data_IF_079751585933
#
_entry.id   IF_079751585933
#
_cell.length_a   1.000
_cell.length_b   1.000
_cell.length_c   1.000
_cell.angle_alpha   90.00
_cell.angle_beta   90.00
_cell.angle_gamma   90.00
#
_symmetry.space_group_name_H-M   'P 1'
#
loop_
_entity.id
_entity.type
_entity.pdbx_description
1 polymer ?
#
# COMPACT_ATOMS: atom_id res chain seq x y z
N UNK A 1 14.48 0.85 31.23
CA UNK A 1 14.80 0.63 29.80
C UNK A 1 13.49 1.44 29.66
N UNK A 2 13.00 2.40 28.97
CA UNK A 2 11.79 3.20 29.05
C UNK A 2 10.92 2.13 27.81
N UNK A 3 9.45 1.91 27.53
CA UNK A 3 8.92 1.30 26.94
C UNK A 3 9.04 1.29 25.20
N UNK A 4 9.41 3.05 24.84
CA UNK A 4 9.73 3.09 23.50
C UNK A 4 11.04 2.42 23.03
N UNK A 5 12.28 2.57 24.00
CA UNK A 5 13.26 2.24 23.84
C UNK A 5 13.89 0.75 23.13
N UNK A 6 12.84 -0.11 23.88
CA UNK A 6 12.61 -1.08 23.95
C UNK A 6 11.88 -1.66 22.68
N UNK A 7 10.72 -0.89 22.40
CA UNK A 7 10.15 -1.03 21.32
C UNK A 7 10.87 -0.77 19.51
N UNK A 8 11.85 0.65 19.53
CA UNK A 8 12.73 1.01 18.98
C UNK A 8 13.78 -0.23 18.65
N UNK A 9 14.45 -0.69 19.41
CA UNK A 9 15.21 -2.09 19.65
C UNK A 9 14.87 -3.27 18.74
N UNK A 10 13.67 -3.13 18.93
CA UNK A 10 13.39 -4.74 18.37
C UNK A 10 12.31 -4.12 17.12
N UNK A 11 11.88 -3.31 16.54
CA UNK A 11 11.50 -2.38 15.61
C UNK A 11 13.25 -2.26 14.61
N UNK A 12 13.92 -2.03 14.68
CA UNK A 12 15.73 -2.31 14.15
C UNK A 12 15.73 -3.38 14.24
N UNK A 13 15.63 -4.75 14.59
CA UNK A 13 15.78 -5.80 14.37
C UNK A 13 14.84 -6.57 13.26
N UNK A 14 13.52 -6.08 13.57
CA UNK A 14 12.54 -6.42 12.93
C UNK A 14 12.72 -5.59 11.38
N UNK A 15 13.25 -4.47 11.12
CA UNK A 15 13.19 -3.66 9.32
C UNK A 15 14.37 -3.89 9.67
N UNK A 16 15.24 -4.83 9.99
CA UNK A 16 17.15 -4.74 10.30
C UNK A 16 17.09 -4.88 8.17
N UNK A 17 18.47 -5.00 7.74
CA UNK A 17 18.34 -5.29 6.86
C UNK A 17 18.03 -6.54 5.86
N UNK A 18 17.87 -7.50 6.98
CA UNK A 18 17.46 -8.72 6.30
C UNK A 18 16.42 -9.14 5.65
N UNK A 19 15.27 -8.48 6.33
CA UNK A 19 13.76 -8.08 5.75
C UNK A 19 13.78 -7.33 4.78
N UNK A 20 14.57 -6.43 4.33
CA UNK A 20 14.59 -5.39 3.32
C UNK A 20 15.49 -6.33 2.14
N UNK A 21 16.42 -7.23 2.89
CA UNK A 21 16.85 -8.10 1.38
C UNK A 21 15.78 -8.86 1.15
N UNK A 22 15.44 -9.75 2.06
CA UNK A 22 14.06 -10.62 1.56
C UNK A 22 13.36 -9.98 0.85
N UNK A 23 12.49 -8.81 1.32
CA UNK A 23 11.28 -8.26 0.42
C UNK A 23 12.13 -7.70 -0.70
N UNK A 24 12.96 -6.95 -0.91
CA UNK A 24 13.61 -6.58 -2.32
C UNK A 24 13.96 -7.84 -3.16
N UNK A 25 14.88 -8.64 -2.61
CA UNK A 25 15.28 -10.37 -3.02
C UNK A 25 14.26 -11.10 -3.65
N UNK A 26 12.84 -10.73 -2.98
CA UNK A 26 11.70 -11.52 -3.56
C UNK A 26 11.00 -10.90 -4.85
N UNK A 27 11.09 -9.83 -4.69
CA UNK A 27 10.66 -8.81 -5.84
C UNK A 27 11.44 -9.02 -7.16
N UNK A 28 13.06 -8.74 -6.73
CA UNK A 28 14.04 -9.21 -8.03
C UNK A 28 13.85 -11.02 -8.59
N UNK A 29 13.30 -11.86 -7.16
CA UNK A 29 13.27 -12.83 -7.67
C UNK A 29 12.07 -13.41 -8.94
N UNK A 30 10.82 -12.67 -8.16
CA UNK A 30 10.16 -12.58 -9.15
C UNK A 30 9.87 -12.33 -10.28
N UNK A 31 10.85 -10.96 -10.78
CA UNK A 31 10.76 -10.09 -11.61
C UNK A 31 11.78 -10.48 -12.94
N UNK A 32 12.84 -11.43 -12.62
CA UNK A 32 13.27 -12.49 -13.22
C UNK A 32 12.19 -13.49 -13.80
N UNK A 33 11.97 -14.32 -12.80
CA UNK A 33 10.62 -15.35 -13.46
C UNK A 33 9.58 -15.16 -13.82
N UNK A 34 9.35 -13.78 -13.69
CA UNK A 34 8.13 -13.43 -14.76
C UNK A 34 8.40 -12.52 -16.14
N UNK A 35 9.93 -12.16 -15.63
CA UNK A 35 10.28 -11.94 -17.30
C UNK A 35 9.99 -10.73 -17.29
N UNK A 36 10.27 -9.73 -16.15
CA UNK A 36 9.69 -8.28 -16.70
C UNK A 36 8.42 -7.87 -16.57
N UNK A 37 7.65 -8.66 -16.39
CA UNK A 37 5.99 -8.72 -16.50
C UNK A 37 5.78 -7.50 -16.21
N UNK A 38 5.90 -6.62 -15.19
CA UNK A 38 5.23 -5.34 -14.82
C UNK A 38 5.60 -4.43 -15.91
N UNK A 39 6.81 -4.41 -16.47
CA UNK A 39 7.10 -3.22 -17.40
C UNK A 39 6.36 -3.55 -18.78
N UNK A 40 6.15 -5.09 -19.28
CA UNK A 40 6.02 -5.67 -20.79
C UNK A 40 4.65 -5.77 -20.72
N UNK A 41 4.02 -5.69 -19.22
CA UNK A 41 2.85 -5.72 -19.37
C UNK A 41 2.10 -4.66 -18.74
N UNK A 42 2.36 -4.04 -18.34
CA UNK A 42 1.76 -2.75 -17.58
C UNK A 42 0.54 -2.20 -18.16
N UNK A 43 0.92 -1.61 -19.44
CA UNK A 43 -0.43 -1.07 -20.25
C UNK A 43 -1.39 -1.78 -20.35
N UNK A 44 -1.15 -2.91 -20.77
CA UNK A 44 -2.69 -3.83 -20.42
C UNK A 44 -3.49 -3.77 -19.19
N UNK A 45 -1.90 -3.98 -17.68
CA UNK A 45 -2.64 -3.84 -16.61
C UNK A 45 -3.44 -2.54 -16.26
N UNK A 46 -2.93 -1.76 -17.08
CA UNK A 46 -3.48 -0.18 -16.68
C UNK A 46 -5.27 -0.28 -17.61
N UNK A 47 -5.34 -0.83 -18.53
CA UNK A 47 -6.43 -1.02 -19.21
C UNK A 47 -7.28 -1.87 -18.84
N UNK A 48 -6.85 -3.20 -18.04
CA UNK A 48 -7.95 -3.78 -16.79
C UNK A 48 -8.54 -3.48 -15.94
N UNK A 49 -8.12 -1.76 -15.57
CA UNK A 49 -8.73 -1.49 -14.18
C UNK A 49 -10.02 -1.01 -14.99
N UNK A 50 -9.93 -0.09 -16.06
CA UNK A 50 -11.35 -0.16 -16.70
C UNK A 50 -12.63 -1.17 -17.23
N UNK A 51 -11.48 -1.77 -18.10
CA UNK A 51 -12.31 -3.08 -18.97
C UNK A 51 -11.79 -4.64 -18.58
N UNK A 52 -11.59 -4.97 -17.16
CA UNK A 52 -12.18 -5.80 -16.66
C UNK A 52 -13.22 -6.25 -16.80
N UNK A 53 -13.53 -7.83 -17.31
CA UNK A 53 -14.99 -8.52 -17.59
C UNK A 53 -15.71 -9.18 -16.34
N UNK A 54 -14.99 -8.94 -15.53
CA UNK A 54 -16.05 -9.30 -13.96
C UNK A 54 -16.59 -10.15 -14.33
N UNK A 55 -16.03 -11.46 -14.95
CA UNK A 55 -16.77 -12.78 -15.31
C UNK A 55 -15.89 -13.69 -14.30
N UNK A 56 -16.83 -14.27 -13.47
CA UNK A 56 -16.36 -15.50 -12.28
C UNK A 56 -16.89 -15.40 -10.56
N UNK A 57 -16.85 -16.10 -10.26
CA UNK A 57 -16.87 -16.14 -8.35
C UNK A 57 -16.27 -14.71 -7.92
N UNK A 58 -16.94 -14.35 -7.32
CA UNK A 58 -16.12 -12.92 -6.41
C UNK A 58 -17.49 -12.10 -5.90
N UNK A 59 -17.16 -11.59 -5.16
CA UNK A 59 -18.07 -10.53 -4.08
C UNK A 59 -18.09 -9.36 -4.77
N UNK A 60 -16.85 -9.17 -4.76
CA UNK A 60 -16.93 -7.51 -5.67
C UNK A 60 -16.21 -7.16 -7.05
N UNK A 61 -16.64 -6.38 -7.85
CA UNK A 61 -16.11 -6.17 -8.72
C UNK A 61 -14.56 -5.92 -8.71
N UNK A 62 -13.96 -6.73 -10.01
CA UNK A 62 -12.29 -6.08 -9.81
C UNK A 62 -11.51 -4.78 -9.98
N UNK A 63 -12.56 -3.28 -10.04
CA UNK A 63 -12.24 -2.06 -9.91
C UNK A 63 -12.34 -1.96 -8.54
N UNK A 64 -13.28 -2.00 -8.08
CA UNK A 64 -13.42 -2.37 -6.26
C UNK A 64 -13.06 -3.05 -5.69
N UNK A 65 -12.36 -3.94 -5.66
CA UNK A 65 -10.65 -4.64 -5.16
C UNK A 65 -10.09 -3.78 -5.46
N UNK A 66 -9.27 -3.01 -6.04
CA UNK A 66 -8.16 -2.38 -6.20
C UNK A 66 -8.53 -0.69 -5.62
N UNK A 67 -9.37 -0.29 -6.15
CA UNK A 67 -10.35 0.81 -4.82
C UNK A 67 -10.09 0.58 -3.59
N UNK A 68 -10.18 -0.46 -2.81
CA UNK A 68 -10.42 -1.50 -1.60
C UNK A 68 -8.95 -1.16 -1.38
N UNK A 69 -8.14 -1.93 -2.45
CA UNK A 69 -6.92 -2.27 -1.91
C UNK A 69 -5.95 -0.84 -1.89
N UNK A 70 -5.99 -0.03 -2.76
CA UNK A 70 -5.66 1.49 -2.83
C UNK A 70 -5.79 1.85 -1.38
N UNK A 71 -7.46 2.30 -1.18
CA UNK A 71 -7.43 2.59 0.21
C UNK A 71 -6.86 2.22 0.95
N UNK A 72 -6.57 1.08 1.10
CA UNK A 72 -5.78 0.82 2.41
C UNK A 72 -3.91 1.08 2.04
N UNK A 73 -3.53 1.31 1.53
CA UNK A 73 -2.05 1.32 0.87
C UNK A 73 -1.89 3.02 0.69
N UNK A 74 -2.87 3.77 -0.02
CA UNK A 74 -2.77 5.29 -0.25
C UNK A 74 -3.49 6.15 1.19
N UNK A 75 -2.21 6.54 1.79
CA UNK A 75 -2.59 6.82 3.13
C UNK A 75 -1.58 7.66 3.79
N UNK A 76 -0.94 7.85 5.27
CA UNK A 76 -0.10 8.73 5.61
C UNK A 76 1.46 8.24 5.14
N UNK A 77 1.22 6.94 4.68
CA UNK A 77 2.82 6.58 3.75
C UNK A 77 3.03 7.41 2.65
N UNK A 78 1.79 7.70 2.11
CA UNK A 78 2.57 8.59 1.03
C UNK A 78 2.78 10.08 1.07
N UNK A 79 2.26 10.46 2.22
CA UNK A 79 2.66 12.16 2.65
C UNK A 79 3.51 12.01 4.12
N UNK A 80 3.42 11.78 5.31
CA UNK A 80 4.37 11.83 6.30
C UNK A 80 5.71 10.25 5.69
N UNK A 81 5.07 9.16 5.45
CA UNK A 81 6.28 8.09 5.08
C UNK A 81 7.50 8.68 4.34
N UNK A 82 7.40 9.46 3.07
CA UNK A 82 7.49 10.10 1.69
C UNK A 82 8.96 11.23 2.65
N UNK A 83 8.01 12.17 3.61
CA UNK A 83 8.47 13.13 3.93
C UNK A 83 9.94 12.98 5.11
N UNK A 84 9.32 11.70 5.59
CA UNK A 84 10.13 10.61 6.78
C UNK A 84 11.68 10.37 5.72
N UNK A 85 11.37 10.03 4.76
CA UNK A 85 12.19 9.50 4.19
C UNK A 85 13.49 10.13 3.78
N UNK A 86 12.73 11.14 2.91
CA UNK A 86 13.73 12.59 2.51
C UNK A 86 13.77 13.33 3.68
N UNK A 87 13.72 13.25 4.95
CA UNK A 87 14.36 14.24 6.03
C UNK A 87 15.85 13.24 6.54
N UNK A 88 15.55 11.86 6.56
CA UNK A 88 16.55 10.96 6.81
C UNK A 88 17.56 10.49 6.11
N UNK A 89 16.93 10.03 4.40
CA UNK A 89 18.08 9.86 3.67
C UNK A 89 18.25 10.49 2.68
N UNK A 90 17.94 11.86 2.09
CA UNK A 90 17.99 13.01 1.27
C UNK A 90 17.29 12.57 0.67
N UNK A 91 17.66 13.33 -0.94
CA UNK A 91 16.45 13.34 -2.16
C UNK A 91 16.73 12.19 -2.63
N UNK A 92 17.52 11.44 -2.42
CA UNK A 92 18.44 9.61 -2.69
C UNK A 92 16.82 8.76 -2.62
N UNK A 93 16.64 9.35 -1.37
CA UNK A 93 15.77 8.17 -0.70
C UNK A 93 14.77 7.89 -1.82
N UNK A 94 13.76 8.95 -2.38
CA UNK A 94 13.27 9.05 -3.55
C UNK A 94 13.13 7.94 -4.53
N UNK A 95 14.76 7.82 -5.15
CA UNK A 95 15.25 7.01 -6.22
C UNK A 95 14.94 5.41 -5.41
N UNK A 96 15.04 5.76 -4.09
CA UNK A 96 14.85 4.10 -3.69
C UNK A 96 13.89 3.48 -3.39
N UNK A 97 13.05 4.71 -2.94
CA UNK A 97 11.40 4.12 -3.31
C UNK A 97 11.23 3.74 -4.56
N UNK A 98 11.51 4.14 -5.48
CA UNK A 98 11.38 3.89 -7.35
C UNK A 98 11.82 2.25 -7.12
N UNK A 99 12.86 2.06 -7.13
CA UNK A 99 13.51 0.75 -6.65
C UNK A 99 12.61 -0.47 -6.25
N UNK A 100 12.19 -0.27 -5.20
CA UNK A 100 11.61 -0.86 -4.23
C UNK A 100 10.18 -0.99 -4.81
N UNK A 101 9.37 0.56 -5.56
CA UNK A 101 8.32 0.09 -6.26
C UNK A 101 8.33 -0.86 -7.51
N UNK A 102 9.52 -0.83 -8.26
CA UNK A 102 9.12 -1.19 -9.75
C UNK A 102 9.55 -3.14 -9.36
N UNK A 103 9.97 -3.57 -8.36
CA UNK A 103 10.24 -4.45 -7.96
C UNK A 103 9.40 -5.08 -7.00
N UNK A 104 8.31 -4.41 -6.34
CA UNK A 104 7.43 -4.68 -5.79
C UNK A 104 6.46 -4.92 -6.32
N UNK A 105 6.30 -4.29 -7.67
CA UNK A 105 4.74 -4.43 -8.53
C UNK A 105 4.77 -5.99 -8.78
N UNK A 106 6.06 -6.57 -8.95
CA UNK A 106 6.07 -7.70 -9.45
C UNK A 106 5.56 -8.69 -8.07
N UNK A 107 6.21 -8.73 -6.93
CA UNK A 107 5.72 -9.26 -6.12
C UNK A 107 3.93 -8.71 -5.34
N UNK A 108 3.17 -7.49 -6.39
CA UNK A 108 1.84 -7.26 -6.11
C UNK A 108 1.06 -8.03 -7.06
N UNK A 109 1.62 -8.66 -7.83
CA UNK A 109 1.67 -9.06 -9.75
C UNK A 109 1.24 -11.17 -8.56
N UNK A 110 2.40 -11.51 -8.12
CA UNK A 110 2.16 -12.48 -7.40
C UNK A 110 0.94 -13.07 -6.18
N UNK A 111 0.74 -11.69 -4.99
CA UNK A 111 0.39 -11.81 -4.24
C UNK A 111 -1.32 -12.11 -4.68
N UNK A 112 -1.99 -10.97 -6.17
CA UNK A 112 -2.77 -11.42 -6.40
C UNK A 112 -3.18 -12.19 -7.41
N UNK A 113 -2.13 -12.66 -7.60
CA UNK A 113 -2.46 -14.23 -8.78
C UNK A 113 -2.78 -15.32 -7.88
N UNK A 114 -2.31 -15.64 -6.51
CA UNK A 114 -2.06 -16.42 -5.15
C UNK A 114 -3.57 -16.37 -4.70
N UNK A 115 -3.98 -15.06 -4.38
CA UNK A 115 -5.06 -14.69 -3.87
C UNK A 115 -6.17 -15.29 -4.75
N UNK A 116 -6.61 -15.27 -6.14
CA UNK A 116 -7.85 -15.33 -6.21
C UNK A 116 -7.35 -16.80 -7.01
N UNK A 117 -5.98 -17.49 -7.01
CA UNK A 117 -5.81 -18.84 -6.81
C UNK A 117 -6.35 -19.72 -5.87
N UNK A 118 -5.87 -19.45 -4.59
CA UNK A 118 -6.46 -20.44 -3.22
C UNK A 118 -7.49 -19.62 -2.63
N UNK A 119 -8.25 -18.70 -2.81
CA UNK A 119 -9.44 -18.55 -2.56
C UNK A 119 -10.46 -19.95 -2.12
N UNK A 120 -11.51 -19.17 -0.94
CA UNK A 120 -12.20 -20.18 -0.22
C UNK A 120 -13.34 -19.48 0.27
N UNK A 121 -14.58 -20.19 0.57
CA UNK A 121 -15.79 -19.75 0.77
C UNK A 121 -15.90 -19.95 1.94
N UNK A 122 -16.68 -18.67 3.16
CA UNK A 122 -16.47 -18.78 4.63
C UNK A 122 -17.87 -19.06 4.38
N UNK A 123 -18.23 -19.59 5.93
CA UNK A 123 -19.36 -20.34 6.55
C UNK A 123 -20.73 -19.42 6.03
N UNK A 124 -20.20 -17.82 6.00
CA UNK A 124 -21.29 -16.75 5.48
C UNK A 124 -21.60 -17.05 3.68
N UNK A 125 -20.72 -17.63 3.35
CA UNK A 125 -21.36 -17.77 1.68
C UNK A 125 -19.94 -16.38 0.95
N UNK A 126 -18.96 -15.92 1.94
CA UNK A 126 -18.24 -15.11 1.61
C UNK A 126 -17.04 -15.57 0.73
N UNK A 127 -16.10 -14.76 -0.11
CA UNK A 127 -14.88 -15.03 -0.57
C UNK A 127 -14.00 -14.92 0.61
N UNK A 128 -13.35 -15.70 0.83
CA UNK A 128 -12.43 -15.92 2.16
C UNK A 128 -10.92 -16.09 1.08
N UNK A 129 -10.02 -15.14 1.47
CA UNK A 129 -8.78 -15.51 0.97
C UNK A 129 -7.08 -14.53 1.57
N UNK A 130 -6.19 -14.56 0.67
CA UNK A 130 -4.92 -13.81 1.39
C UNK A 130 -4.07 -15.15 1.70
N UNK A 131 -3.07 -13.69 2.34
CA UNK A 131 -1.55 -15.07 2.61
C UNK A 131 -1.92 -16.48 3.35
N UNK A 132 -2.91 -16.55 4.38
CA UNK A 132 -3.21 -17.27 5.32
C UNK A 132 -3.65 -18.55 4.44
N UNK A 133 -4.51 -18.34 3.71
CA UNK A 133 -4.92 -19.61 2.50
C UNK A 133 -4.21 -20.23 1.65
N UNK A 134 -3.07 -19.07 0.78
CA UNK A 134 -2.85 -19.82 0.02
C UNK A 134 -1.11 -20.76 0.80
N UNK A 135 -0.94 -20.07 1.77
CA UNK A 135 0.22 -21.11 2.63
C UNK A 135 -0.39 -21.99 2.86
N UNK A 136 -1.85 -22.57 3.60
CA UNK A 136 -2.41 -23.61 3.84
C UNK A 136 -2.64 -24.60 2.84
N UNK A 137 -3.32 -23.99 1.66
CA UNK A 137 -3.49 -24.46 0.90
C UNK A 137 -2.59 -24.84 -0.58
N UNK A 138 -1.70 -24.01 -0.71
CA UNK A 138 -0.33 -23.44 -1.48
C UNK A 138 0.51 -24.35 -1.20
N UNK A 139 0.97 -23.85 -0.01
CA UNK A 139 2.05 -24.82 0.92
C UNK A 139 2.24 -26.14 1.21
N UNK A 140 0.85 -26.42 1.87
CA UNK A 140 0.41 -27.82 2.10
C UNK A 140 0.71 -27.56 3.76
N UNK A 141 -0.37 -28.22 4.57
CA UNK A 141 -1.40 -28.68 5.38
C UNK A 141 0.05 -28.22 6.95
N UNK A 142 1.17 -28.74 6.68
CA UNK A 142 2.47 -28.46 7.44
C UNK A 142 2.79 -27.08 7.74
N UNK A 143 2.26 -26.61 7.00
CA UNK A 143 2.71 -24.63 6.49
C UNK A 143 1.50 -23.82 7.16
N UNK A 144 0.82 -24.51 8.13
CA UNK A 144 -0.54 -23.87 8.95
C UNK A 144 -0.13 -23.21 10.06
N UNK A 145 0.85 -24.06 10.52
CA UNK A 145 1.72 -22.70 11.37
C UNK A 145 1.65 -21.64 11.28
N UNK A 146 2.63 -21.09 9.96
CA UNK A 146 2.91 -19.93 9.07
C UNK A 146 1.45 -19.19 8.82
N UNK A 147 0.78 -19.97 8.44
CA UNK A 147 -1.16 -19.12 7.96
C UNK A 147 -1.37 -18.27 8.91
N UNK A 148 -1.30 -19.18 10.57
CA UNK A 148 -1.70 -19.05 11.50
C UNK A 148 -0.89 -17.49 11.82
N UNK A 149 0.19 -17.70 11.82
CA UNK A 149 0.80 -16.54 12.16
C UNK A 149 0.69 -14.92 11.43
N UNK A 150 0.36 -15.63 10.08
CA UNK A 150 0.36 -14.37 9.16
C UNK A 150 -1.21 -13.66 9.88
N UNK A 151 -2.10 -14.64 10.11
CA UNK A 151 -3.08 -14.27 10.35
C UNK A 151 -3.49 -13.23 11.87
N UNK A 152 -2.81 -13.92 12.87
CA UNK A 152 -2.58 -13.11 14.18
C UNK A 152 -2.03 -11.97 13.86
N UNK A 153 -0.91 -11.69 12.98
CA UNK A 153 0.24 -10.31 13.18
C UNK A 153 -0.83 -9.44 11.99
N UNK A 154 -1.73 -9.94 10.83
CA UNK A 154 -2.19 -9.29 10.42
C UNK A 154 -3.76 -8.49 10.63
N UNK A 155 -3.95 -9.27 12.30
CA UNK A 155 -5.32 -9.18 13.19
C UNK A 155 -4.71 -7.66 13.80
N UNK A 156 -3.49 -8.20 14.13
CA UNK A 156 -2.77 -7.10 15.03
C UNK A 156 -2.13 -5.49 14.57
N UNK A 157 -1.67 -5.81 12.94
CA UNK A 157 -1.17 -5.03 12.42
C UNK A 157 -2.83 -4.01 12.01
N UNK A 158 -4.15 -4.42 11.66
CA UNK A 158 -5.26 -3.86 11.72
C UNK A 158 -5.91 -3.06 12.77
N UNK A 159 -5.50 -3.53 13.97
CA UNK A 159 -6.09 -2.97 15.12
C UNK A 159 -5.34 -1.99 15.71
N UNK A 160 -3.82 -2.18 15.64
CA UNK A 160 -2.64 -1.49 16.29
C UNK A 160 -1.94 -0.63 15.63
N UNK A 161 -1.87 -1.16 14.42
CA UNK A 161 -0.82 -0.93 13.53
C UNK A 161 -0.96 0.38 12.16
N UNK A 162 -0.61 0.47 11.69
CA UNK A 162 -0.57 1.18 10.34
C UNK A 162 -1.86 1.56 9.83
N UNK A 163 -2.88 0.61 10.21
CA UNK A 163 -4.15 0.05 9.46
C UNK A 163 -5.27 1.15 10.69
N UNK A 164 -4.60 1.58 11.72
CA UNK A 164 -5.93 2.32 12.19
C UNK A 164 -4.90 3.57 13.36
N UNK A 165 -4.29 3.19 14.37
CA UNK A 165 -3.97 3.91 15.35
C UNK A 165 -3.14 5.63 14.80
N UNK A 166 -2.07 5.10 14.08
CA UNK A 166 -1.47 5.60 13.36
C UNK A 166 -2.24 6.74 12.37
N UNK A 167 -2.93 6.39 11.67
CA UNK A 167 -4.09 6.90 10.89
C UNK A 167 -5.10 7.71 11.65
N UNK A 168 -5.81 7.34 12.88
CA UNK A 168 -6.28 8.25 13.08
C UNK A 168 -5.59 9.05 13.54
N UNK A 169 -4.74 9.24 14.55
CA UNK A 169 -3.68 10.11 15.43
C UNK A 169 -3.60 11.10 14.06
N UNK A 170 -2.80 10.74 12.63
CA UNK A 170 -2.31 11.69 11.87
C UNK A 170 -3.34 12.91 10.98
N UNK A 171 -5.12 11.85 11.33
CA UNK A 171 -6.13 13.01 10.93
C UNK A 171 -6.46 13.95 12.26
N UNK A 172 -6.52 13.75 13.77
CA UNK A 172 -6.57 14.46 14.42
C UNK A 172 -6.05 15.45 14.70
N UNK A 173 -4.33 14.85 14.27
CA UNK A 173 -3.56 16.12 14.76
C UNK A 173 -3.42 16.78 13.49
N UNK A 174 -3.98 16.56 12.73
CA UNK A 174 -4.05 17.84 11.58
C UNK A 174 -4.57 18.64 11.46
N UNK A 175 -6.18 17.93 11.87
CA UNK A 175 -7.04 19.22 11.76
C UNK A 175 -6.79 19.81 13.16
N UNK A 176 -6.00 19.44 14.19
CA UNK A 176 -6.15 20.46 15.19
C UNK A 176 -5.18 21.46 15.01
N UNK A 177 -3.42 21.16 14.39
CA UNK A 177 -2.65 22.39 14.01
C UNK A 177 -2.97 22.98 12.89
N UNK A 178 -3.92 22.71 11.54
CA UNK A 178 -4.00 23.57 10.90
C UNK A 178 -5.88 24.24 11.02
N UNK A 179 -6.56 23.74 11.57
CA UNK A 179 -7.66 24.42 11.40
C UNK A 179 -8.44 24.57 13.03
N UNK A 180 -7.73 24.24 14.18
CA UNK A 180 -7.99 24.22 15.58
C UNK A 180 -9.06 23.67 15.86
N UNK A 181 -9.27 22.18 15.39
CA UNK A 181 -10.69 21.53 15.47
C UNK A 181 -10.37 20.74 16.54
N UNK A 182 -10.29 20.41 17.95
CA UNK A 182 -9.90 19.73 19.23
C UNK A 182 -10.12 17.91 18.75
N UNK A 183 -8.91 17.41 19.18
CA UNK A 183 -9.06 15.75 19.28
C UNK A 183 -10.67 15.41 19.57
N UNK A 184 -10.84 15.66 20.49
CA UNK A 184 -12.46 14.75 21.00
C UNK A 184 -13.21 15.02 19.68
N UNK A 185 -14.00 16.03 19.11
CA UNK A 185 -14.89 15.55 18.29
C UNK A 185 -14.75 15.40 17.58
N UNK A 186 -13.31 15.46 16.46
CA UNK A 186 -12.54 14.67 15.17
C UNK A 186 -12.58 13.66 15.29
N UNK A 187 -12.26 12.78 16.48
CA UNK A 187 -12.52 11.54 16.57
C UNK A 187 -13.54 11.03 17.26
N UNK A 188 -14.45 11.84 17.72
CA UNK A 188 -15.67 10.30 17.46
C UNK A 188 -16.51 11.18 16.09
N UNK A 189 -15.99 12.40 15.14
CA UNK A 189 -17.00 12.12 13.95
C UNK A 189 -16.19 10.81 13.32
N UNK A 190 -15.01 10.46 13.12
CA UNK A 190 -14.20 9.54 12.52
C UNK A 190 -14.76 8.16 13.27
N UNK A 191 -15.01 8.30 14.23
CA UNK A 191 -15.14 6.22 14.98
C UNK A 191 -16.90 6.16 14.58
N UNK A 192 -17.84 7.65 14.21
CA UNK A 192 -19.11 6.90 14.18
C UNK A 192 -19.02 7.10 12.74
N UNK A 193 -18.24 7.62 11.71
CA UNK A 193 -18.40 7.29 9.95
C UNK A 193 -17.51 6.34 9.92
N UNK A 194 -16.45 5.58 10.57
CA UNK A 194 -16.21 4.54 10.39
C UNK A 194 -17.34 3.28 10.99
N UNK A 195 -17.76 3.57 11.77
CA UNK A 195 -18.54 2.28 12.66
C UNK A 195 -19.93 2.07 11.59
N UNK A 196 -20.60 3.23 10.34
CA UNK A 196 -21.61 2.70 10.43
C UNK A 196 -20.90 2.37 9.12
N UNK A 197 -19.84 2.50 8.38
CA UNK A 197 -19.80 2.20 6.90
C UNK A 197 -18.72 0.65 7.24
N UNK A 198 -18.47 0.24 8.55
CA UNK A 198 -17.84 -1.26 8.91
C UNK A 198 -18.80 -1.87 9.29
N UNK A 199 -19.86 -1.41 9.94
CA UNK A 199 -20.52 -2.75 10.72
C UNK A 199 -21.45 -3.52 8.92
N UNK A 200 -21.41 -2.69 8.08
CA UNK A 200 -21.85 -3.14 7.18
C UNK A 200 -21.11 -4.26 5.84
N UNK A 201 -19.89 -4.63 6.37
CA UNK A 201 -18.85 -5.45 5.87
C UNK A 201 -18.31 -4.65 4.74
N UNK A 202 -17.45 -5.81 3.62
CA UNK A 202 -16.98 -5.30 2.66
C UNK A 202 -17.70 -4.75 1.41
N UNK A 203 -18.96 -4.66 1.35
CA UNK A 203 -19.96 -4.03 -0.12
C UNK A 203 -20.35 -2.73 0.64
N UNK A 204 -19.89 -2.21 1.45
CA UNK A 204 -19.95 -1.01 1.70
C UNK A 204 -18.71 0.09 2.15
N UNK A 205 -18.19 -1.15 2.50
CA UNK A 205 -16.41 -0.43 2.32
C UNK A 205 -15.95 -0.51 0.85
N UNK A 206 -15.98 -1.34 -0.16
CA UNK A 206 -15.80 -1.00 -1.44
C UNK A 206 -16.04 -0.43 -1.98
N UNK A 207 -18.03 0.05 -1.91
CA UNK A 207 -18.87 1.04 -2.53
C UNK A 207 -18.15 2.73 -2.05
N UNK A 208 -17.68 2.82 -1.04
CA UNK A 208 -16.79 3.97 -0.39
C UNK A 208 -15.54 4.26 -1.40
N UNK A 209 -14.86 3.06 -0.88
CA UNK A 209 -13.46 3.18 -1.49
C UNK A 209 -13.58 3.41 -3.22
N UNK A 210 -14.60 3.14 -3.45
CA UNK A 210 -15.18 3.39 -4.93
C UNK A 210 -15.04 4.24 -5.79
N UNK A 211 -15.45 5.38 -5.17
CA UNK A 211 -16.05 6.46 -4.93
C UNK A 211 -14.70 7.75 -4.03
N UNK A 212 -14.43 7.65 -2.87
CA UNK A 212 -13.74 8.39 -2.63
C UNK A 212 -11.92 8.57 -2.95
N UNK A 213 -11.88 6.97 -3.30
CA UNK A 213 -10.15 7.00 -3.38
C UNK A 213 -9.80 7.59 -5.20
N UNK A 214 -10.57 7.17 -6.11
CA UNK A 214 -10.12 8.00 -7.31
C UNK A 214 -10.45 9.67 -7.25
N UNK A 215 -11.36 10.00 -6.57
CA UNK A 215 -11.20 11.52 -6.29
C UNK A 215 -10.35 12.06 -5.24
N UNK A 216 -9.65 11.56 -4.44
CA UNK A 216 -8.57 11.93 -3.58
C UNK A 216 -7.36 11.62 -4.16
N UNK A 217 -7.22 10.79 -5.17
CA UNK A 217 -5.76 10.55 -5.90
C UNK A 217 -6.13 11.50 -7.17
N UNK A 218 -7.21 12.26 -7.73
CA UNK A 218 -7.32 12.92 -8.34
C UNK A 218 -6.66 14.52 -7.69
N UNK A 219 -7.50 14.61 -6.64
CA UNK A 219 -7.41 15.57 -6.12
C UNK A 219 -6.29 16.04 -5.93
N UNK A 220 -5.36 15.11 -4.96
CA UNK A 220 -4.07 15.52 -4.60
C UNK A 220 -2.74 15.26 -6.14
N UNK A 221 -3.23 14.54 -6.90
CA UNK A 221 -2.56 14.95 -8.45
C UNK A 221 -2.72 16.32 -8.40
N UNK A 222 -3.69 17.40 -9.16
CA UNK A 222 -4.15 18.44 -9.40
C UNK A 222 -3.07 18.80 -8.37
N UNK A 223 -3.31 19.25 -6.99
CA UNK A 223 -2.55 19.89 -6.21
C UNK A 223 -0.90 20.26 -6.11
N UNK A 224 -0.77 18.54 -6.51
CA UNK A 224 0.69 18.41 -5.99
C UNK A 224 1.72 18.71 -7.57
N UNK A 225 1.04 18.44 -8.90
CA UNK A 225 1.19 18.99 -10.24
C UNK A 225 1.27 20.51 -10.40
N UNK A 226 0.30 20.91 -9.93
CA UNK A 226 0.08 22.54 -9.91
C UNK A 226 1.30 23.53 -9.16
N UNK A 227 1.67 22.49 -7.68
CA UNK A 227 2.97 22.66 -7.06
C UNK A 227 4.21 22.79 -8.35
N UNK A 228 4.32 21.56 -8.55
CA UNK A 228 5.28 21.32 -9.44
C UNK A 228 5.78 22.43 -10.59
N UNK A 229 4.37 22.84 -11.15
CA UNK A 229 4.61 23.78 -12.22
C UNK A 229 5.00 24.92 -11.50
N UNK A 230 4.02 25.58 -10.47
CA UNK A 230 4.90 26.49 -9.81
C UNK A 230 6.22 27.06 -9.68
N UNK A 231 7.11 25.39 -9.33
CA UNK A 231 8.33 25.66 -9.08
C UNK A 231 9.12 24.92 -10.52
N UNK A 232 8.18 24.75 -11.25
CA UNK A 232 8.81 24.11 -13.01
C UNK A 232 10.75 24.25 -13.09
N UNK A 233 11.02 25.25 -12.87
CA UNK A 233 12.09 25.80 -13.50
C UNK A 233 13.20 25.07 -12.27
N UNK A 234 12.97 24.92 -10.68
CA UNK A 234 13.92 23.94 -10.05
C UNK A 234 13.35 22.55 -10.28
N UNK A 235 12.72 21.82 -11.05
CA UNK A 235 12.57 20.60 -10.95
C UNK A 235 13.48 19.80 -11.86
N UNK A 236 14.63 20.39 -13.16
CA UNK A 236 15.78 19.87 -13.34
C UNK A 236 16.88 19.24 -12.03
N UNK A 237 16.72 20.68 -11.35
CA UNK A 237 17.61 19.93 -10.28
C UNK A 237 17.62 19.26 -9.07
N UNK A 238 16.00 19.58 -9.39
CA UNK A 238 15.26 18.62 -7.75
C UNK A 238 16.04 16.85 -8.22
N UNK A 239 15.48 16.69 -9.60
CA UNK A 239 15.59 15.33 -10.62
C UNK A 239 17.41 15.00 -10.31
N UNK A 240 18.34 15.90 -10.39
CA UNK A 240 19.72 15.84 -10.23
C UNK A 240 20.10 15.20 -8.91
N UNK A 241 19.39 16.04 -7.69
CA UNK A 241 19.28 16.04 -6.55
C UNK A 241 19.32 14.30 -6.47
N UNK A 242 17.46 13.80 -6.67
CA UNK A 242 17.57 12.37 -6.38
C UNK A 242 18.57 11.67 -6.88
N UNK A 243 19.62 11.44 -8.15
CA UNK A 243 20.45 10.48 -8.77
C UNK A 243 21.36 10.73 -8.16
N UNK A 244 21.58 11.76 -7.71
CA UNK A 244 23.31 12.15 -6.97
C UNK A 244 23.00 11.63 -5.45
N UNK A 245 21.84 11.95 -4.88
CA UNK A 245 22.20 11.36 -3.35
C UNK A 245 22.06 10.37 -3.18
N UNK A 246 21.12 9.19 -4.19
CA UNK A 246 20.83 7.69 -4.69
C UNK A 246 22.32 7.22 -4.42
N UNK A 247 23.34 7.74 -5.39
CA UNK A 247 24.22 7.37 -5.65
C UNK A 247 26.18 7.83 -5.19
N UNK A 248 25.68 8.80 -4.75
CA UNK A 248 27.44 9.78 -4.28
C UNK A 248 27.42 10.06 -3.00
N UNK A 249 26.00 10.12 -2.38
CA UNK A 249 25.91 10.45 -1.15
C UNK A 249 25.44 12.10 -0.79
N UNK A 250 24.81 13.07 0.28
CA UNK A 250 24.85 13.93 0.37
C UNK A 250 26.44 14.42 0.97
N UNK A 251 26.99 14.36 0.37
CA UNK A 251 28.43 15.20 1.09
C UNK A 251 28.30 16.41 1.99
N UNK A 252 26.75 16.98 2.20
CA UNK A 252 26.09 17.88 2.90
C UNK A 252 26.03 17.61 4.57
N UNK A 253 26.37 16.91 5.22
CA UNK A 253 26.82 15.97 6.45
C UNK A 253 27.75 15.55 6.83
N UNK A 254 29.16 16.10 6.47
CA UNK A 254 30.43 15.89 6.98
C UNK A 254 30.43 14.75 7.21
N UNK A 255 30.04 13.47 6.76
CA UNK A 255 30.04 12.30 7.05
C UNK A 255 30.15 11.36 6.18
N UNK A 256 31.22 10.27 5.34
CA UNK A 256 31.62 9.29 4.62
C UNK A 256 30.36 8.92 3.76
N UNK A 257 30.50 9.30 2.54
CA UNK A 257 29.79 9.28 1.73
C UNK A 257 28.69 7.67 1.43
N UNK A 258 29.84 6.55 1.24
CA UNK A 258 29.03 5.72 1.70
C UNK A 258 27.50 5.69 2.93
N UNK A 259 27.64 5.82 4.21
CA UNK A 259 27.00 5.98 5.30
C UNK A 259 25.51 6.70 4.33
N UNK A 260 25.58 8.03 4.04
CA UNK A 260 24.32 8.67 3.31
C UNK A 260 24.04 7.82 2.33
N UNK A 261 24.50 6.74 1.36
CA UNK A 261 23.92 6.12 0.48
C UNK A 261 23.14 5.15 1.24
N UNK A 262 23.83 4.41 2.04
CA UNK A 262 22.90 3.59 3.11
C UNK A 262 21.39 3.96 3.51
N UNK A 263 21.90 4.89 4.00
CA UNK A 263 20.81 5.71 4.83
C UNK A 263 19.61 5.89 3.52
N UNK A 264 20.09 6.63 2.41
CA UNK A 264 19.03 6.57 1.45
C UNK A 264 18.19 5.64 1.10
N UNK A 265 19.31 4.39 0.39
CA UNK A 265 18.82 3.34 0.37
C UNK A 265 18.06 2.54 1.53
N UNK A 266 17.92 2.36 2.90
CA UNK A 266 17.45 2.16 3.80
C UNK A 266 16.24 3.09 4.03
N UNK A 267 15.97 4.09 3.86
CA UNK A 267 15.01 4.98 4.41
C UNK A 267 14.07 5.12 3.30
N UNK A 268 14.44 4.77 1.79
CA UNK A 268 13.57 4.86 0.59
C UNK A 268 13.02 3.54 0.75
N UNK A 269 13.38 2.26 0.46
CA UNK A 269 13.03 1.08 0.45
C UNK A 269 12.17 0.78 1.34
N UNK A 270 12.22 1.57 3.17
CA UNK A 270 11.80 1.16 3.77
C UNK A 270 10.09 1.26 3.66
N UNK A 271 10.32 2.85 3.36
CA UNK A 271 8.93 3.57 3.76
C UNK A 271 8.42 3.43 2.62
N UNK A 272 9.06 3.43 0.99
CA UNK A 272 8.26 3.40 0.05
C UNK A 272 7.48 1.64 -0.30
N UNK A 273 8.11 0.30 0.82
CA UNK A 273 6.98 -0.96 0.96
C UNK A 273 6.02 -0.63 2.08
N UNK A 274 6.19 0.64 3.05
CA UNK A 274 5.60 0.97 4.28
C UNK A 274 4.40 0.89 2.95
N UNK A 275 4.58 2.47 2.26
CA UNK A 275 3.40 2.74 1.59
C UNK A 275 2.68 2.28 0.87
N UNK A 276 3.38 1.17 -0.28
CA UNK A 276 2.58 0.78 -1.43
C UNK A 276 1.83 -0.62 -1.03
N UNK A 277 2.97 -1.51 0.10
CA UNK A 277 2.69 -2.69 0.74
C UNK A 277 3.04 -3.84 0.13
N UNK A 278 3.97 -3.77 -0.92
CA UNK A 278 4.28 -4.90 -1.13
C UNK A 278 5.16 -6.07 -0.97
N UNK A 279 4.59 -7.24 -0.97
CA UNK A 279 5.56 -8.29 -0.24
C UNK A 279 4.75 -8.06 1.48
N UNK A 280 3.92 -7.06 1.57
CA UNK A 280 3.36 -7.14 3.38
C UNK A 280 2.18 -8.45 3.41
N UNK A 281 1.66 -8.68 1.99
CA UNK A 281 0.73 -10.10 1.85
C UNK A 281 -1.40 -8.86 2.18
N UNK A 282 -1.26 -8.05 2.91
CA UNK A 282 -2.31 -7.18 3.03
C UNK A 282 -3.49 -7.18 1.92
N UNK A 283 -2.89 -6.92 0.57
CA UNK A 283 -3.52 -6.39 -0.42
C UNK A 283 -3.91 -7.34 -1.44
N UNK A 284 -3.67 -9.08 -1.07
CA UNK A 284 -4.38 -9.66 -1.64
C UNK A 284 -5.49 -10.94 -0.46
N UNK A 285 -5.72 -10.15 0.35
CA UNK A 285 -7.15 -10.53 1.17
C UNK A 285 -8.57 -9.97 0.34
N UNK A 286 -7.89 -8.69 -0.07
CA UNK A 286 -9.38 -8.02 -0.94
C UNK A 286 -9.09 -8.88 -2.37
N UNK A 287 -8.08 -8.81 -2.86
CA UNK A 287 -7.86 -8.91 -4.56
C UNK A 287 -8.80 -10.59 -4.27
N UNK A 288 -8.69 -11.36 -3.66
CA UNK A 288 -9.40 -12.53 -3.34
C UNK A 288 -10.88 -12.43 -3.75
N UNK A 289 -11.31 -11.64 -3.38
CA UNK A 289 -13.11 -11.05 -3.23
C UNK A 289 -13.18 -10.60 -4.91
N UNK A 290 -12.08 -10.46 -5.54
CA UNK A 290 -12.76 -9.89 -7.24
C UNK A 290 -13.38 -11.13 -7.91
N UNK A 291 -14.19 -10.16 -8.79
CA UNK A 291 -14.88 -11.08 -9.79
C UNK A 291 -14.62 -11.67 -11.02
N UNK A 292 -13.43 -12.48 -10.91
CA UNK A 292 -12.09 -13.20 -12.03
C UNK A 292 -12.55 -14.70 -11.93
N UNK A 293 -12.20 -14.80 -13.12
CA UNK A 293 -11.58 -16.31 -13.80
C UNK A 293 -10.69 -16.61 -13.65
N UNK A 294 -9.43 -15.27 -13.87
CA UNK A 294 -7.96 -15.86 -13.86
C UNK A 294 -7.34 -14.83 -12.81
N UNK A 295 -6.40 -16.23 -12.38
CA UNK A 295 -5.56 -15.43 -11.17
C UNK A 295 -4.83 -15.06 -11.95
N UNK A 296 -4.16 -15.04 -13.16
CA UNK A 296 -3.13 -13.76 -13.89
C UNK A 296 -3.71 -12.40 -13.90
N UNK A 297 -5.23 -12.28 -14.26
CA UNK A 297 -5.45 -11.11 -14.32
C UNK A 297 -5.30 -10.10 -13.37
N UNK A 298 -6.25 -11.02 -12.53
CA UNK A 298 -6.37 -10.02 -10.49
C UNK A 298 -4.79 -9.40 -10.32
N UNK A 299 -3.86 -10.52 -10.85
CA UNK A 299 -2.77 -10.34 -10.17
C UNK A 299 -2.01 -8.84 -11.51
N UNK A 300 -2.64 -8.85 -12.87
CA UNK A 300 -2.30 -7.37 -13.27
C UNK A 300 -2.49 -6.49 -12.85
N UNK A 301 -4.11 -6.50 -12.13
CA UNK A 301 -4.86 -5.34 -11.70
C UNK A 301 -4.04 -4.82 -10.53
N UNK A 302 -3.78 -6.01 -9.39
CA UNK A 302 -2.86 -5.61 -8.38
C UNK A 302 -1.84 -4.78 -8.46
N UNK A 303 -1.24 -5.25 -9.42
CA UNK A 303 0.42 -4.68 -9.72
C UNK A 303 0.09 -3.14 -10.12
N UNK A 304 -0.94 -2.67 -10.26
CA UNK A 304 -1.00 -1.30 -10.90
C UNK A 304 -1.34 -0.46 -9.24
N UNK A 305 -1.53 -0.73 -8.40
CA UNK A 305 -1.75 -0.16 -6.41
C UNK A 305 -0.74 0.07 -6.57
N UNK A 306 0.51 -0.65 -6.61
CA UNK A 306 2.04 -0.03 -6.24
C UNK A 306 2.50 1.38 -7.07
N UNK A 307 2.21 0.89 -8.66
CA UNK A 307 2.49 1.64 -9.09
C UNK A 307 1.82 3.04 -9.48
N UNK A 308 0.43 3.30 -9.11
CA UNK A 308 -0.33 4.42 -8.57
C UNK A 308 0.35 5.03 -8.01
N UNK A 309 0.41 4.15 -5.96
CA UNK A 309 0.68 4.37 -5.04
C UNK A 309 2.03 5.36 -4.85
N UNK A 310 3.19 4.37 -5.19
CA UNK A 310 4.75 5.16 -4.99
C UNK A 310 5.13 5.77 -6.27
N UNK A 311 4.78 5.28 -7.64
CA UNK A 311 5.13 5.53 -8.95
C UNK A 311 4.80 6.80 -9.25
N UNK A 312 3.55 7.35 -8.95
CA UNK A 312 2.46 8.31 -9.20
C UNK A 312 2.59 9.35 -7.66
N UNK A 313 1.51 8.57 -6.70
CA UNK A 313 1.77 9.52 -5.69
C UNK A 313 2.86 9.67 -4.63
N UNK A 314 3.64 8.65 -4.32
CA UNK A 314 4.92 9.07 -3.45
C UNK A 314 5.87 9.89 -4.30
N UNK A 315 6.08 9.74 -5.70
CA UNK A 315 7.05 10.71 -6.27
C UNK A 315 6.32 12.02 -6.64
N UNK A 316 4.91 12.31 -6.43
CA UNK A 316 4.69 13.68 -6.42
C UNK A 316 4.67 14.74 -5.12
N UNK A 317 4.44 13.31 -4.12
CA UNK A 317 5.50 14.51 -2.85
C UNK A 317 6.32 14.46 -3.00
N UNK A 318 7.20 13.64 -3.23
CA UNK A 318 8.54 13.45 -2.76
C UNK A 318 9.38 14.37 -3.57
N UNK A 319 8.69 14.88 -5.22
CA UNK A 319 9.36 16.35 -5.80
C UNK A 319 9.17 17.30 -5.34
N UNK A 320 7.63 17.02 -4.97
CA UNK A 320 7.33 18.95 -4.34
C UNK A 320 8.11 19.03 -2.80
N UNK A 321 8.48 18.06 -1.97
CA UNK A 321 9.30 18.31 -1.01
C UNK A 321 10.71 18.93 -0.83
N UNK A 322 11.42 18.18 -2.53
CA UNK A 322 12.98 18.58 -2.90
C UNK A 322 12.89 19.47 -3.90
N UNK A 323 11.64 20.07 -5.21
CA UNK A 323 11.89 21.43 -5.56
C UNK A 323 11.37 22.67 -4.41
N UNK A 324 10.72 22.28 -3.42
CA UNK A 324 10.44 23.51 -2.59
C UNK A 324 11.70 24.11 -1.45
N UNK A 325 12.61 23.38 -1.22
CA UNK A 325 13.46 23.26 -0.58
C UNK A 325 13.40 22.67 0.84
N UNK A 326 12.16 22.49 1.64
CA UNK A 326 11.73 22.25 2.84
C UNK A 326 12.62 21.70 3.46
N UNK A 327 13.18 20.48 2.47
CA UNK A 327 13.76 19.34 3.16
C UNK A 327 14.71 19.83 3.84
N UNK A 328 15.67 20.57 3.78
CA UNK A 328 16.66 21.18 4.31
C UNK A 328 16.33 21.73 5.79
N UNK A 329 15.35 22.32 6.32
CA UNK A 329 14.72 22.91 7.15
C UNK A 329 14.63 21.62 8.85
N UNK A 330 14.44 22.03 9.74
CA UNK A 330 13.88 21.30 10.46
C UNK A 330 13.09 20.39 10.87
N UNK A 331 12.14 20.35 9.81
CA UNK A 331 10.65 20.15 10.15
C UNK A 331 11.00 18.47 9.66
N UNK A 332 9.81 17.65 10.01
CA UNK A 332 9.95 16.12 9.50
C UNK A 332 8.69 15.82 9.20
N UNK A 333 8.15 14.94 8.56
CA UNK A 333 6.90 13.93 8.90
C UNK A 333 6.03 15.13 8.00
N UNK A 334 3.99 15.44 8.25
CA UNK A 334 3.81 16.18 8.40
C UNK A 334 3.75 17.45 7.83
N UNK A 335 4.72 17.91 8.87
CA UNK A 335 5.11 19.28 9.10
C UNK A 335 5.79 19.71 8.13
N UNK A 336 6.59 18.68 7.60
CA UNK A 336 7.44 18.88 6.42
C UNK A 336 7.18 19.12 5.34
N UNK A 337 5.68 18.34 4.55
CA UNK A 337 5.08 18.23 3.70
C UNK A 337 4.27 19.45 3.59
N UNK A 338 3.54 20.02 4.55
CA UNK A 338 2.90 20.89 4.89
C UNK A 338 3.91 22.37 4.79
N UNK A 339 5.10 22.45 5.19
CA UNK A 339 6.57 23.27 5.13
C UNK A 339 6.57 23.75 2.97
N UNK A 340 6.68 22.20 2.56
CA UNK A 340 6.73 22.22 1.37
C UNK A 340 5.30 22.90 0.16
N UNK A 341 4.62 22.39 1.02
CA UNK A 341 2.83 22.90 0.47
C UNK A 341 3.08 24.59 0.54
N UNK A 342 3.59 25.19 1.57
CA UNK A 342 3.08 26.51 2.23
C UNK A 342 4.46 27.06 0.76
N UNK A 343 5.62 26.82 0.69
CA UNK A 343 5.87 27.72 -0.20
C UNK A 343 5.16 27.95 -1.54
N UNK A 344 4.10 27.17 -2.09
CA UNK A 344 3.99 27.40 -3.18
C UNK A 344 2.59 27.85 -3.48
N UNK A 345 1.57 27.83 -1.83
CA UNK A 345 0.27 27.61 -1.84
C UNK A 345 -0.29 28.95 -0.34
N UNK A 346 0.99 29.19 0.68
CA UNK A 346 1.28 29.94 1.64
C UNK A 346 0.08 29.49 2.57
N UNK A 347 -0.85 30.62 2.98
CA UNK A 347 -1.72 30.26 3.85
C UNK A 347 -2.84 29.30 3.49
N UNK A 348 -2.94 28.54 2.32
CA UNK A 348 -4.24 27.79 2.20
C UNK A 348 -3.29 26.25 1.79
N UNK A 349 -1.83 26.01 2.42
CA UNK A 349 -1.57 25.16 2.05
C UNK A 349 -1.81 24.07 3.38
N UNK A 350 -2.07 24.59 4.73
CA UNK A 350 -2.31 23.72 5.61
C UNK A 350 -3.79 22.81 5.27
N UNK A 351 -4.92 23.33 5.06
CA UNK A 351 -6.24 23.58 4.33
C UNK A 351 -6.16 22.33 2.90
N UNK A 352 -5.74 22.50 2.18
CA UNK A 352 -5.31 21.52 1.21
C UNK A 352 -4.34 20.70 1.91
N UNK A 353 -3.23 20.36 2.55
CA UNK A 353 -3.07 18.69 3.03
C UNK A 353 -3.48 17.95 3.91
N UNK A 354 -4.29 19.35 4.96
CA UNK A 354 -5.16 17.93 5.88
C UNK A 354 -6.54 17.81 5.25
N UNK A 355 -6.77 18.10 4.12
CA UNK A 355 -8.09 17.69 3.20
C UNK A 355 -7.37 16.46 2.63
N UNK A 356 -6.56 16.62 2.24
CA UNK A 356 -5.53 15.08 1.44
C UNK A 356 -5.37 14.01 2.56
N UNK A 357 -4.89 14.58 3.86
CA UNK A 357 -4.25 13.20 4.93
C UNK A 357 -5.69 12.42 5.56
N UNK A 358 -6.64 13.95 5.61
CA UNK A 358 -7.88 13.04 6.11
C UNK A 358 -8.82 12.05 5.11
N UNK A 359 -8.31 12.54 3.90
CA UNK A 359 -9.24 11.45 2.99
C UNK A 359 -8.30 10.04 2.85
N UNK A 360 -7.14 10.49 3.01
CA UNK A 360 -5.91 9.23 2.37
C UNK A 360 -6.04 8.45 3.81
N UNK A 361 -5.91 8.77 4.88
CA UNK A 361 -6.06 8.60 6.52
C UNK A 361 -7.42 7.82 6.57
N UNK A 362 -8.48 8.08 6.70
CA UNK A 362 -9.51 7.61 6.66
C UNK A 362 -9.89 6.29 6.07
N UNK A 363 -9.58 6.32 4.29
CA UNK A 363 -10.00 5.52 3.70
C UNK A 363 -9.15 4.37 4.07
N UNK A 364 -7.82 4.57 4.59
CA UNK A 364 -6.62 3.40 5.10
C UNK A 364 -7.39 2.92 5.76
N UNK A 365 -8.14 3.29 6.83
CA UNK A 365 -8.93 2.70 8.23
C UNK A 365 -9.76 1.34 7.68
N UNK A 366 -10.65 2.28 6.67
CA UNK A 366 -11.80 1.71 5.89
C UNK A 366 -11.42 0.40 5.43
N UNK A 367 -9.97 0.18 4.32
CA UNK A 367 -9.36 -1.07 3.68
C UNK A 367 -8.60 -1.89 5.10
N UNK A 368 -8.29 -1.31 5.87
CA UNK A 368 -7.58 -2.39 7.27
C UNK A 368 -8.28 -2.86 8.06
N UNK A 369 -9.88 -2.19 8.23
CA UNK A 369 -10.84 -2.72 8.76
C UNK A 369 -11.13 -4.22 8.18
N UNK A 370 -11.48 -4.31 6.33
CA UNK A 370 -11.36 -5.40 6.23
C UNK A 370 -10.35 -6.53 6.28
N UNK A 371 -9.02 -5.73 5.93
CA UNK A 371 -8.44 -6.95 6.12
C UNK A 371 -7.66 -7.53 7.48
N UNK A 372 -8.34 -6.88 8.63
CA UNK A 372 -7.87 -7.99 9.73
C UNK A 372 -8.84 -8.44 10.24
N UNK A 373 -10.45 -8.15 10.01
CA UNK A 373 -11.86 -9.21 10.22
C UNK A 373 -11.35 -10.49 9.31
N UNK A 374 -10.80 -10.14 8.02
CA UNK A 374 -10.42 -11.73 7.28
C UNK A 374 -9.56 -12.26 7.66
N UNK A 375 -8.00 -11.55 8.51
CA UNK A 375 -7.16 -12.10 9.25
C UNK A 375 -8.15 -12.97 10.78
N UNK A 376 -8.87 -12.19 11.11
CA UNK A 376 -9.42 -12.68 12.73
C UNK A 376 -10.79 -13.70 12.20
N UNK A 377 -11.24 -13.86 11.02
CA UNK A 377 -12.54 -14.92 10.67
C UNK A 377 -11.35 -16.34 10.27
N UNK A 378 -9.91 -15.88 9.94
CA UNK A 378 -9.38 -17.47 9.73
C UNK A 378 -8.83 -18.59 10.78
N UNK A 379 -8.59 -17.37 12.17
CA UNK A 379 -8.13 -17.84 13.23
C UNK A 379 -9.27 -18.59 14.28
N UNK A 380 -10.62 -17.54 14.22
CA UNK A 380 -11.67 -17.87 14.76
C UNK A 380 -12.74 -18.00 14.19
N UNK A 381 -13.29 -17.97 13.49
CA UNK A 381 -14.30 -18.61 12.51
C UNK A 381 -15.03 -16.82 12.02
N UNK A 382 -16.09 -17.08 11.64
CA UNK A 382 -17.36 -15.69 11.75
C UNK A 382 -17.74 -15.19 12.42
N UNK A 383 -17.73 -16.36 13.76
CA UNK A 383 -18.47 -15.72 15.14
C UNK A 383 -17.51 -14.53 15.35
N UNK A 384 -16.38 -14.46 15.07
CA UNK A 384 -15.51 -13.28 15.63
C UNK A 384 -15.69 -11.80 14.92
N UNK A 385 -16.67 -11.48 13.98
CA UNK A 385 -16.86 -10.68 13.10
C UNK A 385 -17.52 -9.42 13.86
N UNK A 386 -18.36 -9.82 14.60
CA UNK A 386 -19.04 -9.03 15.62
C UNK A 386 -17.95 -8.10 16.67
N UNK A 387 -17.51 -9.16 17.64
CA UNK A 387 -16.53 -8.93 18.51
C UNK A 387 -15.25 -8.14 18.04
N UNK A 388 -15.03 -8.22 16.67
CA UNK A 388 -13.87 -7.79 16.07
C UNK A 388 -13.89 -6.22 16.01
N UNK A 389 -15.15 -6.23 14.85
CA UNK A 389 -16.13 -5.14 14.75
C UNK A 389 -15.97 -3.68 16.11
N UNK A 390 -16.60 -3.95 16.41
CA UNK A 390 -16.44 -3.45 18.55
C UNK A 390 -15.59 -3.17 18.90
N UNK A 391 -14.29 -3.87 19.05
CA UNK A 391 -13.10 -3.53 19.39
C UNK A 391 -12.20 -2.62 18.49
N UNK A 392 -12.40 -3.16 17.18
CA UNK A 392 -11.71 -1.72 16.12
C UNK A 392 -12.19 -0.43 16.27
N UNK A 393 -13.63 -0.27 16.43
CA UNK A 393 -14.34 1.00 16.74
C UNK A 393 -13.96 1.53 18.25
N UNK A 394 -13.92 0.79 19.21
CA UNK A 394 -13.38 1.26 20.37
C UNK A 394 -12.00 1.33 20.62
N UNK A 395 -10.93 0.51 19.51
CA UNK A 395 -9.20 1.39 19.78
C UNK A 395 -9.19 2.78 18.61
N UNK A 396 -10.58 2.63 17.69
CA UNK A 396 -10.40 4.46 16.78
C UNK A 396 -10.71 5.17 17.59
N UNK A 397 -11.60 5.40 18.57
CA UNK A 397 -12.19 6.56 19.56
C UNK A 397 -11.00 6.76 20.45
N UNK A 398 -10.45 5.62 21.07
CA UNK A 398 -9.19 5.23 22.20
C UNK A 398 -7.75 5.85 21.29
N UNK A 399 -7.74 5.93 19.86
CA UNK A 399 -6.56 5.95 19.28
C UNK A 399 -6.03 7.55 19.31
N UNK A 400 -6.92 8.71 19.02
CA UNK A 400 -6.45 9.52 19.43
C UNK A 400 -5.69 10.74 20.24
N UNK A 401 -5.82 9.93 21.92
CA UNK A 401 -5.13 9.91 22.48
C UNK A 401 -3.60 8.89 23.45
N UNK A 402 -3.52 8.19 21.98
CA UNK A 402 -2.25 7.42 21.93
C UNK A 402 -1.07 8.31 22.01
N UNK A 403 0.11 7.47 22.51
CA UNK A 403 1.38 8.62 23.05
C UNK A 403 2.02 8.07 21.18
N UNK A 404 2.57 9.35 19.47
CA UNK A 404 2.14 8.73 18.79
C UNK A 404 3.68 7.84 18.73
N UNK A 405 4.77 8.00 19.36
CA UNK A 405 6.03 7.30 19.03
C UNK A 405 6.05 5.88 19.32
N UNK A 406 5.31 5.60 20.34
CA UNK A 406 5.40 4.27 20.79
C UNK A 406 4.10 3.39 19.75
N UNK A 407 3.21 4.46 19.23
CA UNK A 407 2.43 3.39 18.27
C UNK A 407 2.83 3.37 16.78
N UNK A 408 3.49 4.04 16.51
CA UNK A 408 4.66 4.17 15.25
C UNK A 408 6.01 2.64 15.10
N UNK A 409 6.32 2.95 16.32
CA UNK A 409 7.44 1.95 16.62
C UNK A 409 6.36 0.29 16.60
N UNK A 410 5.78 0.36 17.31
CA UNK A 410 4.36 -0.96 17.25
C UNK A 410 3.54 -1.48 15.71
N UNK A 411 3.55 -0.59 15.36
CA UNK A 411 2.84 -0.66 13.78
C UNK A 411 3.77 -1.24 12.77
N UNK A 412 5.51 -0.36 12.76
CA UNK A 412 6.13 -0.86 11.79
C UNK A 412 6.45 -2.64 12.41
N UNK A 413 6.96 -2.63 13.45
CA UNK A 413 6.81 -4.31 14.33
C UNK A 413 6.23 -5.23 13.92
N UNK A 414 4.65 -4.91 13.69
CA UNK A 414 4.01 -5.86 13.47
C UNK A 414 3.54 -5.94 11.90
N UNK A 415 3.76 -5.00 11.39
CA UNK A 415 3.90 -4.85 9.67
C UNK A 415 5.03 -5.78 9.82
N UNK A 416 6.23 -5.38 9.81
CA UNK A 416 7.11 -6.38 10.02
C UNK A 416 7.30 -8.00 9.75
N UNK A 417 6.29 -7.93 11.04
CA UNK A 417 6.46 -9.43 11.11
C UNK A 417 5.12 -10.28 10.57
N UNK A 418 4.49 -9.51 10.05
CA UNK A 418 3.20 -9.77 9.10
C UNK A 418 3.85 -10.17 7.82
N UNK A 419 4.76 -9.44 7.33
CA UNK A 419 5.67 -9.48 5.56
C UNK A 419 6.63 -11.20 5.83
N UNK A 420 6.56 -11.72 6.42
CA UNK A 420 7.86 -12.89 6.50
C UNK A 420 7.11 -14.55 6.18
N UNK A 421 6.36 -14.84 6.79
CA UNK A 421 4.88 -15.20 6.71
C UNK A 421 4.73 -15.40 4.76
N UNK A 422 4.53 -14.23 4.72
CA UNK A 422 3.84 -14.05 3.22
C UNK A 422 4.98 -14.45 2.03
N UNK A 423 6.56 -13.86 2.22
CA UNK A 423 7.52 -13.97 1.38
C UNK A 423 8.03 -15.17 0.86
N UNK A 424 7.69 -16.17 2.55
CA UNK A 424 8.20 -17.58 2.51
C UNK A 424 7.42 -18.26 1.53
N UNK A 425 5.83 -17.72 1.38
CA UNK A 425 4.69 -18.49 0.41
C UNK A 425 4.81 -17.79 -0.68
N UNK A 426 5.30 -16.74 -1.28
CA UNK A 426 5.42 -15.90 -2.59
C UNK A 426 6.69 -16.86 -2.96
N UNK A 427 7.72 -17.05 -2.31
CA UNK A 427 9.09 -17.67 -2.67
C UNK A 427 8.77 -19.49 -3.13
N UNK A 428 8.22 -20.08 -2.25
CA UNK A 428 7.76 -21.37 -2.20
C UNK A 428 6.47 -21.08 -3.39
N UNK A 429 5.37 -20.56 -3.92
CA UNK A 429 4.69 -20.56 -4.78
C UNK A 429 4.55 -20.05 -5.78
N UNK A 430 6.14 -19.59 -6.47
CA UNK A 430 6.68 -18.98 -7.28
C UNK A 430 5.64 -19.74 -8.35
N UNK A 431 6.40 -21.06 -8.76
CA UNK A 431 5.63 -22.25 -9.93
C UNK A 431 4.80 -21.95 -10.25
N UNK A 432 3.61 -22.19 -9.20
CA UNK A 432 1.91 -21.77 -9.52
C UNK A 432 1.99 -20.47 -10.21
N UNK A 433 2.44 -18.89 -9.79
CA UNK A 433 2.10 -17.95 -10.38
C UNK A 433 2.69 -18.02 -12.22
N UNK A 434 3.90 -18.79 -12.05
CA UNK A 434 4.54 -18.63 -13.24
C UNK A 434 3.25 -19.42 -14.48
N UNK A 435 2.91 -20.43 -13.78
CA UNK A 435 2.16 -21.68 -14.64
C UNK A 435 0.50 -21.53 -14.92
N UNK A 436 0.03 -19.98 -13.91
CA UNK A 436 -1.35 -19.27 -14.79
C UNK A 436 -0.89 -18.53 -15.26
N UNK A 437 0.06 -17.38 -15.02
CA UNK A 437 0.56 -16.72 -15.78
C UNK A 437 0.44 -17.17 -17.48
N UNK A 438 1.45 -18.01 -17.44
CA UNK A 438 1.44 -18.56 -18.95
C UNK A 438 0.17 -19.23 -19.22
N UNK A 439 -0.83 -19.55 -18.66
CA UNK A 439 -1.96 -20.64 -18.61
C UNK A 439 -2.65 -19.21 -19.49
N UNK A 440 -3.15 -18.07 -18.70
CA UNK A 440 -3.79 -16.92 -19.08
C UNK A 440 -3.13 -16.18 -20.13
N UNK A 441 -2.19 -15.65 -20.71
CA UNK A 441 -1.30 -15.49 -22.07
C UNK A 441 -1.59 -16.56 -23.24
N UNK A 442 -1.32 -17.45 -22.64
CA UNK A 442 -1.85 -18.41 -23.80
C UNK A 442 -3.51 -18.63 -24.43
N UNK A 443 -4.22 -18.52 -23.41
CA UNK A 443 -5.63 -18.61 -23.39
C UNK A 443 -6.18 -16.94 -24.36
N UNK A 444 -5.65 -15.93 -24.13
CA UNK A 444 -5.33 -14.23 -24.34
C UNK A 444 -5.18 -14.65 -25.76
N UNK A 445 -3.81 -15.30 -26.64
CA UNK A 445 -3.57 -15.69 -27.97
C UNK A 445 -4.53 -16.18 -29.00
N UNK A 446 -5.05 -17.50 -27.84
CA UNK A 446 -6.11 -18.12 -28.73
C UNK A 446 -7.12 -17.48 -29.01
N UNK A 447 -7.80 -16.67 -27.90
CA UNK A 447 -9.00 -16.21 -28.17
C UNK A 447 -8.68 -14.15 -29.07
N UNK A 448 -7.23 -13.92 -29.22
CA UNK A 448 -6.91 -12.75 -30.11
C UNK A 448 -7.30 -13.57 -31.46
N UNK A 449 -6.29 -14.85 -31.78
CA UNK A 449 -6.12 -15.39 -33.03
C UNK A 449 -7.57 -15.88 -33.83
N UNK A 450 -8.49 -16.32 -33.00
CA UNK A 450 -10.28 -16.57 -32.90
C UNK A 450 -10.60 -15.37 -33.74
N UNK A 451 -10.44 -14.02 -33.14
CA UNK A 451 -11.23 -12.77 -33.54
C UNK A 451 -10.55 -12.37 -34.75
N UNK A 452 -9.43 -12.66 -34.81
CA UNK A 452 -8.58 -12.09 -35.92
C UNK A 452 -9.12 -12.59 -37.27
N UNK A 453 -9.41 -14.15 -37.03
CA UNK A 453 -10.17 -14.95 -38.11
C UNK A 453 -11.58 -14.46 -38.14
N UNK A 454 -11.74 -14.12 -37.32
CA UNK A 454 -13.64 -13.98 -37.42
C UNK A 454 -13.71 -12.59 -38.24
N UNK A 455 -13.02 -11.90 -37.69
CA UNK A 455 -13.11 -10.47 -38.86
C UNK A 455 -12.80 -10.37 -40.12
N UNK A 456 -11.83 -11.47 -40.13
CA UNK A 456 -11.10 -11.82 -41.56
C UNK A 456 -12.42 -12.69 -42.81
N UNK A 457 -13.20 -13.26 -42.12
CA UNK A 457 -14.09 -13.82 -42.64
C UNK A 457 -15.49 -12.88 -42.97
N UNK A 458 -15.74 -11.86 -42.05
CA UNK A 458 -16.93 -11.05 -41.99
C UNK A 458 -16.10 -9.60 -43.11
N UNK A 459 -15.54 -9.17 -42.91
CA UNK A 459 -14.39 -7.50 -43.82
C UNK A 459 -15.26 -8.31 -45.20
N UNK A 460 -14.81 -9.05 -45.94
CA UNK A 460 -14.95 -9.54 -47.40
C UNK A 460 -16.29 -10.16 -48.00
N UNK A 461 -17.58 -9.88 -46.83
CA UNK A 461 -18.58 -10.12 -47.24
C UNK A 461 -19.63 -8.40 -47.31
N UNK A 462 -18.75 -7.67 -47.55
CA UNK A 462 -19.83 -6.65 -47.26
C UNK A 462 -18.81 -5.44 -48.39
#
# INVERSE_FOLDING_TARGET
>A
MRMLDLLNQIDAIVWGPWLLVLLVGTGIYLTIRLRLLQMVKLPRALRLIFFARNKGDGDIDSFKALCTALAATVGTGNIVGVATAIKLGGPGALFWMWVAAFFGMATKYAEGCLAVKFRSIDENGNIAGGPMYYIEQGLGKKWKPLALAFAFFGTLTAMLGSGTTTQVNAITSSLQASLGVPILPSAAVITILVAIITFGGLKPISKTAEKIVPAMAVLYFIITVALLVIFSGELPHALALVFDGAFEGTAAAGGFAGAGIMLAMRSGIARGLFSNESGLGSAPIVAAAAKTKWPAEQGLISMTGTFIDTIIICTLTGLTIIVSGAWLGDTNGAALTQAAFSHGYGAVAPILLTVSLTLFAFTTILGWNYYGERCLVYLVGVKGITPYRLCYVAIIAGSAFMQLEEIWALADIVNGLMAIPNLIALLGLTGVVVAETKRYFQHLAIRDAKLVAYKARHIGKK
#
